data_IF_797246241751
#
_entry.id   IF_797246241751
#
_cell.length_a   1.000
_cell.length_b   1.000
_cell.length_c   1.000
_cell.angle_alpha   90.00
_cell.angle_beta   90.00
_cell.angle_gamma   90.00
#
_symmetry.space_group_name_H-M   'P 1'
#
loop_
_entity.id
_entity.type
_entity.pdbx_description
1 polymer ?
#
# COMPACT_ATOMS: atom_id res chain seq x y z
N UNK A 1 25.44 33.49 2.78
CA UNK A 1 25.15 32.55 3.82
C UNK A 1 24.06 33.04 4.83
N UNK A 2 23.17 31.99 4.20
CA UNK A 2 21.55 32.18 5.09
C UNK A 2 20.75 31.39 6.01
N UNK A 3 21.04 32.16 7.54
CA UNK A 3 20.80 31.04 8.63
C UNK A 3 19.22 30.74 8.42
N UNK A 4 18.84 29.48 8.83
CA UNK A 4 17.96 29.20 9.46
C UNK A 4 17.69 28.86 10.91
N UNK A 5 16.79 29.41 11.26
CA UNK A 5 16.62 29.21 12.94
C UNK A 5 15.13 28.19 12.82
N UNK A 6 15.19 27.06 13.47
CA UNK A 6 14.25 25.92 13.58
C UNK A 6 12.92 26.47 14.62
N UNK A 7 11.77 26.59 14.13
CA UNK A 7 10.96 26.28 15.09
C UNK A 7 10.56 25.22 16.02
N UNK A 8 10.39 25.57 17.41
CA UNK A 8 10.17 23.96 18.42
C UNK A 8 9.15 23.90 17.63
N UNK A 9 8.18 22.89 17.43
CA UNK A 9 7.03 22.22 17.31
C UNK A 9 6.90 21.35 18.65
N UNK A 10 5.86 21.97 19.57
CA UNK A 10 5.02 20.94 20.80
C UNK A 10 4.62 19.61 20.31
N UNK A 11 5.13 18.60 20.55
CA UNK A 11 4.06 17.55 20.26
C UNK A 11 3.10 17.43 21.31
N UNK A 12 1.83 17.38 20.73
CA UNK A 12 0.45 17.21 22.19
C UNK A 12 0.48 15.94 22.07
N UNK A 13 1.46 15.01 22.88
CA UNK A 13 0.65 13.40 23.12
C UNK A 13 -0.99 13.27 23.78
N UNK A 14 -1.82 12.87 22.42
CA UNK A 14 -3.16 12.47 23.02
C UNK A 14 -2.75 11.16 24.09
N UNK A 15 -3.34 11.17 25.01
CA UNK A 15 -3.42 9.74 26.22
C UNK A 15 -4.69 9.41 25.94
N UNK A 16 -4.86 8.12 25.48
CA UNK A 16 -5.91 7.43 24.64
C UNK A 16 -6.56 6.47 26.29
N UNK A 17 -7.15 6.82 26.92
CA UNK A 17 -7.56 6.23 28.47
C UNK A 17 -8.96 6.10 28.15
N UNK A 18 -8.95 4.57 28.80
CA UNK A 18 -10.24 3.83 28.66
C UNK A 18 -11.46 4.36 29.44
N UNK A 19 -12.74 4.61 29.23
CA UNK A 19 -13.81 4.68 29.97
C UNK A 19 -14.43 3.43 29.78
N UNK A 20 -14.21 2.36 31.14
CA UNK A 20 -15.40 1.35 31.46
C UNK A 20 -16.81 2.24 32.24
N UNK A 21 -17.54 2.03 31.30
CA UNK A 21 -19.02 2.77 31.48
C UNK A 21 -19.68 1.25 32.20
N UNK A 22 -19.90 1.46 33.76
CA UNK A 22 -20.96 0.53 34.35
C UNK A 22 -22.09 0.73 34.21
N UNK A 23 -23.21 0.04 34.03
CA UNK A 23 -24.41 -0.27 33.81
C UNK A 23 -24.87 -0.55 35.48
N UNK A 24 -25.56 0.17 35.49
CA UNK A 24 -26.37 -0.16 37.17
C UNK A 24 -27.67 -0.24 36.68
N UNK A 25 -28.31 -1.19 37.26
CA UNK A 25 -29.63 -2.03 37.48
C UNK A 25 -31.00 -0.81 37.74
N UNK A 26 -31.83 -0.14 37.00
CA UNK A 26 -33.09 -0.12 37.28
C UNK A 26 -34.23 0.37 35.96
N UNK A 27 -35.41 -0.19 36.49
CA UNK A 27 -36.50 -0.45 35.70
C UNK A 27 -38.21 0.46 35.53
N UNK A 28 -38.13 -0.28 33.63
CA UNK A 28 -39.96 -0.33 33.48
C UNK A 28 -40.03 1.55 33.57
N UNK A 29 -39.99 2.34 32.30
CA UNK A 29 -41.56 2.71 31.79
C UNK A 29 -41.64 2.43 30.30
N UNK A 30 -42.27 1.85 30.00
CA UNK A 30 -42.56 1.86 28.37
C UNK A 30 -43.82 2.82 27.45
N UNK A 31 -43.44 3.65 27.43
CA UNK A 31 -43.76 4.82 26.47
C UNK A 31 -43.80 4.25 25.20
N UNK A 32 -45.04 4.10 24.39
CA UNK A 32 -45.01 4.25 23.04
C UNK A 32 -45.34 5.38 22.77
N UNK A 33 -43.91 6.10 22.38
CA UNK A 33 -43.79 7.31 21.60
C UNK A 33 -44.16 6.53 20.01
N UNK A 34 -45.35 6.74 19.45
CA UNK A 34 -44.96 6.56 17.85
C UNK A 34 -44.10 6.86 16.91
N UNK A 35 -42.98 7.12 17.19
CA UNK A 35 -41.45 7.78 16.19
C UNK A 35 -41.96 7.22 14.53
N UNK A 36 -42.72 8.34 13.80
CA UNK A 36 -42.59 8.04 12.66
C UNK A 36 -41.12 8.02 12.32
N UNK A 37 -40.71 6.47 11.34
CA UNK A 37 -39.67 6.25 11.14
C UNK A 37 -39.14 7.29 9.96
N UNK A 38 -38.51 8.27 10.24
CA UNK A 38 -38.23 9.24 9.00
C UNK A 38 -37.25 9.22 8.41
N UNK A 39 -37.68 8.42 6.96
CA UNK A 39 -36.37 7.83 6.44
C UNK A 39 -35.54 8.83 5.96
N UNK A 40 -34.73 9.13 6.77
CA UNK A 40 -33.50 10.43 6.27
C UNK A 40 -32.63 9.39 5.54
N UNK A 41 -32.24 9.43 4.13
CA UNK A 41 -31.56 8.73 3.28
C UNK A 41 -30.14 9.26 4.19
N UNK A 42 -29.34 8.73 5.26
CA UNK A 42 -28.26 8.40 5.56
C UNK A 42 -27.19 9.37 4.48
N UNK A 43 -27.02 10.28 4.54
CA UNK A 43 -26.21 10.91 3.79
C UNK A 43 -24.68 10.60 4.13
N UNK A 44 -24.27 9.62 3.65
CA UNK A 44 -22.73 8.99 3.45
C UNK A 44 -21.84 10.75 3.16
N UNK A 45 -21.04 10.99 4.45
CA UNK A 45 -20.17 11.80 4.24
C UNK A 45 -18.75 11.24 2.98
N UNK A 46 -18.55 12.46 1.65
CA UNK A 46 -17.77 12.12 0.88
C UNK A 46 -16.48 11.65 1.28
N UNK A 47 -15.31 10.86 0.85
CA UNK A 47 -14.62 10.88 1.72
C UNK A 47 -12.82 11.67 0.78
N UNK A 48 -12.26 12.20 0.91
CA UNK A 48 -11.33 13.18 0.32
C UNK A 48 -10.59 12.56 -0.62
N UNK A 49 -10.09 11.13 0.25
CA UNK A 49 -8.76 10.85 -0.12
C UNK A 49 -9.01 9.90 -1.35
N UNK A 50 -10.49 9.21 -1.59
CA UNK A 50 -10.92 8.44 -2.92
C UNK A 50 -10.93 9.11 -4.00
N UNK A 51 -10.58 10.26 -4.44
CA UNK A 51 -10.31 11.44 -5.37
C UNK A 51 -8.71 11.17 -6.13
N UNK A 52 -7.90 10.78 -4.64
CA UNK A 52 -6.58 10.61 -5.84
C UNK A 52 -6.35 9.44 -6.90
N UNK A 53 -5.50 9.92 -7.41
CA UNK A 53 -5.26 8.63 -8.79
C UNK A 53 -3.94 8.48 -8.58
N UNK A 54 -3.58 7.08 -7.93
CA UNK A 54 -2.10 6.50 -7.92
C UNK A 54 -1.89 5.70 -8.91
N UNK A 55 -0.81 6.11 -9.12
CA UNK A 55 -0.01 4.68 -10.18
C UNK A 55 0.27 3.25 -9.17
N UNK A 56 -0.21 2.21 -10.07
CA UNK A 56 -0.42 0.97 -10.14
C UNK A 56 0.91 0.09 -10.11
N UNK A 57 1.74 -0.50 -8.63
CA UNK A 57 2.87 -0.93 -8.75
C UNK A 57 2.68 -2.79 -8.60
N UNK A 58 3.64 -3.42 -8.98
CA UNK A 58 3.76 -5.01 -8.20
C UNK A 58 5.06 -4.76 -7.35
N UNK A 59 5.48 -4.48 -6.08
CA UNK A 59 6.56 -5.13 -5.27
C UNK A 59 6.64 -6.75 -5.39
N UNK A 60 7.90 -6.84 -5.93
CA UNK A 60 8.79 -8.26 -5.81
C UNK A 60 9.89 -8.37 -4.70
N UNK A 61 9.88 -9.39 -4.01
CA UNK A 61 10.86 -9.46 -3.26
C UNK A 61 11.55 -10.93 -2.71
N UNK A 62 12.50 -11.37 -2.34
CA UNK A 62 13.21 -13.12 -1.88
C UNK A 62 13.91 -12.67 -0.46
N UNK A 63 13.22 -13.25 0.14
CA UNK A 63 14.11 -14.18 1.42
C UNK A 63 14.63 -15.52 1.62
N UNK A 64 15.77 -15.68 1.12
CA UNK A 64 16.67 -17.10 0.92
C UNK A 64 16.11 -17.87 -0.89
N UNK A 65 15.48 -18.78 -0.21
CA UNK A 65 14.35 -19.41 -1.50
C UNK A 65 12.92 -18.92 -1.81
N UNK A 66 12.27 -18.11 -0.87
CA UNK A 66 11.24 -17.60 -0.72
C UNK A 66 10.63 -16.24 -1.81
N UNK A 67 10.08 -15.99 -2.13
CA UNK A 67 10.23 -15.19 -2.81
C UNK A 67 8.51 -14.49 -3.49
N UNK A 68 7.74 -13.68 -3.29
CA UNK A 68 6.45 -13.33 -3.27
C UNK A 68 6.54 -11.66 -4.06
N UNK A 69 4.94 -11.70 -4.18
CA UNK A 69 4.85 -10.29 -5.47
C UNK A 69 3.42 -9.58 -4.88
N UNK A 70 3.54 -8.30 -4.66
CA UNK A 70 1.72 -7.57 -4.18
C UNK A 70 1.35 -6.57 -5.16
N UNK A 71 0.35 -6.38 -4.99
CA UNK A 71 0.22 -4.85 -5.49
C UNK A 71 0.45 -3.47 -4.97
N UNK A 72 0.68 -2.90 -4.86
CA UNK A 72 1.16 -1.42 -4.08
C UNK A 72 0.98 -0.24 -4.92
N UNK A 73 -0.03 0.48 -4.03
CA UNK A 73 -0.09 2.18 -4.94
C UNK A 73 0.31 3.26 -4.09
N UNK A 74 0.34 3.16 -3.04
CA UNK A 74 0.86 3.77 -1.75
C UNK A 74 2.39 3.96 -1.87
N UNK A 75 3.32 4.62 -2.81
CA UNK A 75 4.49 4.49 -2.85
C UNK A 75 4.76 6.12 -3.52
N UNK A 76 5.91 6.56 -2.73
CA UNK A 76 6.42 7.77 -3.36
C UNK A 76 7.89 7.88 -3.18
N UNK A 77 8.16 9.17 -4.34
CA UNK A 77 9.83 9.42 -4.30
C UNK A 77 9.43 10.16 -2.80
N UNK A 78 10.79 10.34 -1.84
CA UNK A 78 10.92 11.68 -1.09
C UNK A 78 12.38 11.71 -0.95
N UNK A 79 13.41 11.52 -2.08
CA UNK A 79 14.60 12.62 -2.01
C UNK A 79 14.44 12.99 -3.22
N UNK A 80 15.04 13.99 -3.70
CA UNK A 80 15.93 14.57 -4.93
C UNK A 80 16.64 13.43 -5.78
N UNK A 81 16.09 13.56 -7.01
CA UNK A 81 16.61 12.86 -8.02
C UNK A 81 16.33 11.53 -7.81
N UNK A 82 15.05 11.05 -7.26
CA UNK A 82 14.72 9.99 -7.44
C UNK A 82 15.66 8.57 -6.71
N UNK A 83 15.97 9.21 -5.40
CA UNK A 83 17.02 8.39 -4.64
C UNK A 83 16.78 7.72 -3.76
N UNK A 84 15.74 7.98 -2.95
CA UNK A 84 14.87 7.42 -1.88
C UNK A 84 13.44 7.79 -2.05
N UNK A 85 12.65 6.37 -2.33
CA UNK A 85 11.04 6.38 -2.25
C UNK A 85 10.70 5.56 -0.72
N UNK A 86 9.04 5.76 -0.42
CA UNK A 86 8.51 5.29 0.66
C UNK A 86 7.82 4.23 -0.19
N UNK A 87 7.03 3.67 0.44
CA UNK A 87 6.43 2.33 0.46
C UNK A 87 5.83 1.85 1.38
N UNK A 88 4.43 2.05 1.79
CA UNK A 88 3.36 1.33 2.31
C UNK A 88 3.12 -0.20 1.91
N UNK A 89 3.63 -0.81 3.56
CA UNK A 89 3.41 -2.36 3.13
C UNK A 89 2.14 -2.79 3.89
N UNK A 90 0.73 -3.88 3.72
CA UNK A 90 -0.43 -3.83 4.61
C UNK A 90 0.45 -5.33 5.60
N UNK A 91 0.48 -4.85 6.91
CA UNK A 91 1.07 -5.73 7.84
C UNK A 91 0.56 -7.32 7.78
N UNK A 92 -0.47 -7.52 7.18
CA UNK A 92 -1.10 -9.21 7.29
C UNK A 92 -0.52 -9.42 5.81
N UNK A 93 0.10 -9.27 5.01
CA UNK A 93 0.58 -9.81 3.55
C UNK A 93 1.97 -10.05 4.15
N UNK A 94 1.87 -11.47 3.19
CA UNK A 94 3.11 -12.11 3.33
C UNK A 94 4.51 -11.31 2.71
N UNK A 95 4.07 -10.49 1.53
CA UNK A 95 5.52 -9.42 1.29
C UNK A 95 6.04 -9.07 1.93
N UNK A 96 5.43 -8.30 3.15
CA UNK A 96 6.26 -7.51 4.35
C UNK A 96 7.39 -8.62 5.29
N UNK A 97 6.42 -9.58 5.19
CA UNK A 97 7.77 -10.54 5.85
C UNK A 97 8.94 -10.87 5.40
N UNK A 98 9.09 -11.17 3.95
CA UNK A 98 10.08 -11.33 2.96
C UNK A 98 10.67 -10.13 2.98
N UNK A 99 10.34 -8.77 2.71
CA UNK A 99 10.96 -7.84 3.05
C UNK A 99 11.58 -7.45 4.15
N UNK A 100 10.95 -7.43 5.17
CA UNK A 100 11.57 -7.27 6.84
C UNK A 100 13.08 -8.23 6.90
N UNK A 101 12.99 -9.54 6.57
CA UNK A 101 13.70 -10.71 6.74
C UNK A 101 14.97 -10.05 5.66
N UNK A 102 14.67 -9.44 4.46
CA UNK A 102 15.88 -9.52 3.37
C UNK A 102 16.05 -7.79 3.77
N UNK A 103 15.50 -7.28 3.72
CA UNK A 103 15.34 -5.96 3.41
C UNK A 103 15.81 -5.08 2.02
N UNK A 104 14.92 -6.56 1.13
CA UNK A 104 15.72 -6.47 -0.64
C UNK A 104 13.76 -6.19 -1.07
N UNK A 105 13.81 -5.24 -2.16
CA UNK A 105 12.79 -5.49 -3.04
C UNK A 105 12.98 -4.51 -4.16
N UNK A 106 12.14 -5.11 -5.21
CA UNK A 106 12.20 -4.67 -6.80
C UNK A 106 10.53 -3.83 -6.58
N UNK A 107 10.55 -2.56 -7.10
CA UNK A 107 9.01 -1.98 -7.46
C UNK A 107 9.16 -1.87 -9.07
N UNK A 108 7.96 -2.41 -9.47
CA UNK A 108 7.78 -2.82 -10.67
C UNK A 108 6.55 -1.86 -11.30
N UNK A 109 6.99 -0.64 -12.06
CA UNK A 109 5.66 0.02 -12.88
C UNK A 109 4.97 -0.55 -13.42
N UNK A 110 4.13 -1.05 -13.43
CA UNK A 110 2.66 -1.73 -13.92
C UNK A 110 1.84 -1.08 -15.27
N UNK A 111 2.22 -1.07 -16.57
CA UNK A 111 1.52 -1.26 -17.40
C UNK A 111 -0.18 -1.45 -17.68
N UNK A 112 -0.99 -0.68 -18.13
CA UNK A 112 -2.51 -0.97 -18.61
C UNK A 112 -2.85 -2.51 -19.28
N UNK A 113 -1.77 -2.99 -19.53
CA UNK A 113 -1.78 -4.32 -20.49
C UNK A 113 -2.07 -5.45 -18.93
N UNK A 114 -1.14 -4.89 -18.17
CA UNK A 114 -1.11 -5.87 -17.33
C UNK A 114 -2.21 -6.02 -16.11
N UNK A 115 -3.43 -6.18 -16.67
CA UNK A 115 -4.66 -5.74 -15.57
C UNK A 115 -4.82 -7.59 -14.61
N UNK A 116 -4.58 -8.06 -15.67
CA UNK A 116 -4.38 -9.50 -14.77
C UNK A 116 -3.94 -9.83 -13.58
N UNK A 117 -2.86 -9.17 -13.03
CA UNK A 117 -1.96 -8.82 -12.01
C UNK A 117 -2.91 -8.86 -11.21
N UNK A 118 -3.74 -7.83 -11.25
CA UNK A 118 -4.31 -7.32 -9.59
C UNK A 118 -5.01 -8.44 -9.24
N UNK A 119 -5.61 -9.05 -9.67
CA UNK A 119 -6.23 -10.48 -9.02
C UNK A 119 -5.28 -11.29 -8.45
N UNK A 120 -4.48 -11.86 -9.59
CA UNK A 120 -3.42 -12.82 -9.23
C UNK A 120 -2.75 -12.42 -8.00
N UNK A 121 -1.72 -10.88 -7.96
CA UNK A 121 -1.15 -10.87 -7.21
C UNK A 121 -1.88 -9.98 -5.93
N UNK A 122 -3.00 -9.43 -6.03
CA UNK A 122 -3.37 -8.89 -5.09
C UNK A 122 -4.63 -9.19 -4.03
N UNK A 123 -5.37 -10.74 -4.70
CA UNK A 123 -6.21 -10.88 -4.30
C UNK A 123 -6.10 -13.05 -3.59
N UNK A 124 -4.54 -13.26 -3.78
CA UNK A 124 -4.12 -14.55 -3.22
C UNK A 124 -2.77 -13.84 -2.61
N UNK A 125 -3.38 -15.10 -1.32
CA UNK A 125 -1.91 -15.07 0.02
C UNK A 125 -0.39 -15.39 -0.77
N UNK A 126 0.55 -15.20 -1.06
CA UNK A 126 1.78 -16.11 -1.78
C UNK A 126 2.06 -16.97 -0.19
N UNK A 127 1.33 -17.17 0.82
CA UNK A 127 1.81 -18.45 1.72
C UNK A 127 1.26 -19.67 1.05
N UNK A 128 0.17 -19.57 0.37
CA UNK A 128 -0.30 -20.33 -0.11
C UNK A 128 -0.34 -20.87 -1.46
N UNK A 129 0.00 -20.08 -2.11
CA UNK A 129 -0.07 -20.09 -3.54
C UNK A 129 1.65 -19.21 -4.14
N UNK A 130 1.78 -20.01 -5.41
CA UNK A 130 3.40 -20.21 -5.95
C UNK A 130 2.65 -18.79 -6.83
N UNK A 131 2.73 -17.02 -6.74
CA UNK A 131 1.86 -15.70 -7.21
C UNK A 131 3.18 -15.73 -9.09
N UNK A 132 4.33 -16.79 -9.07
CA UNK A 132 5.08 -16.35 -9.72
C UNK A 132 4.72 -17.45 -11.01
N UNK A 133 4.20 -18.41 -10.76
CA UNK A 133 3.31 -19.58 -11.83
C UNK A 133 3.09 -18.88 -12.84
N UNK A 134 3.30 -19.46 -14.02
CA UNK A 134 2.86 -18.79 -15.30
C UNK A 134 3.13 -17.35 -15.47
N UNK A 135 4.26 -16.16 -14.67
CA UNK A 135 4.28 -14.78 -14.93
C UNK A 135 5.44 -14.55 -15.38
N UNK A 136 5.23 -14.11 -16.54
CA UNK A 136 6.84 -13.49 -17.07
C UNK A 136 7.40 -12.76 -16.14
N UNK A 137 8.95 -12.98 -15.67
CA UNK A 137 9.75 -12.57 -14.64
C UNK A 137 11.36 -13.24 -14.78
N UNK A 138 12.11 -12.24 -14.77
CA UNK A 138 13.37 -12.31 -14.52
C UNK A 138 13.92 -12.04 -12.88
N UNK A 139 15.36 -12.72 -12.93
CA UNK A 139 15.79 -12.16 -11.78
C UNK A 139 16.85 -11.15 -11.66
N UNK A 140 17.14 -10.22 -10.64
CA UNK A 140 18.22 -9.46 -11.04
C UNK A 140 19.50 -9.84 -10.40
N UNK A 141 20.62 -9.22 -10.18
CA UNK A 141 21.55 -9.54 -9.62
C UNK A 141 21.61 -10.28 -8.04
N UNK A 142 20.40 -9.43 -7.32
CA UNK A 142 20.41 -10.09 -6.06
C UNK A 142 19.11 -11.58 -5.79
N UNK A 143 19.11 -11.65 -7.13
CA UNK A 143 18.02 -13.17 -7.64
C UNK A 143 16.31 -12.65 -6.91
N UNK A 144 16.28 -10.87 -6.79
CA UNK A 144 14.96 -10.61 -6.34
C UNK A 144 14.20 -10.59 -7.47
N UNK A 145 13.10 -10.93 -8.01
CA UNK A 145 12.04 -11.10 -9.45
C UNK A 145 11.99 -9.32 -9.28
N UNK A 146 12.25 -9.55 -11.12
CA UNK A 146 11.42 -8.17 -11.94
C UNK A 146 10.45 -8.89 -12.86
N UNK A 147 9.52 -7.97 -12.95
CA UNK A 147 8.73 -8.42 -14.08
C UNK A 147 8.67 -7.52 -15.66
N UNK A 148 8.78 -8.54 -16.49
CA UNK A 148 9.84 -8.16 -17.81
C UNK A 148 8.91 -7.63 -18.70
N UNK A 149 7.24 -7.64 -18.68
CA UNK A 149 6.26 -6.66 -19.27
C UNK A 149 5.91 -5.77 -18.78
N UNK A 150 6.42 -5.25 -17.21
CA UNK A 150 6.19 -3.82 -16.97
C UNK A 150 7.29 -2.90 -17.59
N UNK A 151 6.70 -1.63 -17.45
CA UNK A 151 7.20 -0.30 -17.94
C UNK A 151 8.49 -0.16 -17.55
N UNK A 152 8.35 -0.49 -16.19
CA UNK A 152 10.23 -0.64 -15.53
C UNK A 152 10.11 -1.27 -14.33
N UNK A 153 11.18 -1.33 -13.45
CA UNK A 153 11.50 -1.81 -12.29
C UNK A 153 12.63 -0.52 -11.39
N UNK A 154 12.23 -0.67 -10.45
CA UNK A 154 13.19 -0.42 -9.56
C UNK A 154 14.01 -0.75 -8.25
N UNK A 155 15.03 -1.03 -8.23
CA UNK A 155 16.05 -2.04 -7.53
C UNK A 155 15.75 -0.99 -6.28
N UNK A 156 15.42 -1.78 -5.19
CA UNK A 156 15.76 -1.13 -3.98
C UNK A 156 15.84 -1.99 -2.41
N UNK A 157 16.97 -0.93 -1.63
CA UNK A 157 17.64 -1.54 -0.17
C UNK A 157 16.33 -0.88 0.80
N UNK A 158 15.94 -1.44 1.97
CA UNK A 158 15.05 -1.27 3.11
C UNK A 158 16.31 -0.66 3.98
N UNK A 159 16.38 1.15 4.24
CA UNK A 159 16.72 2.28 4.94
C UNK A 159 16.24 1.89 6.72
N UNK A 160 14.79 2.22 6.49
CA UNK A 160 14.08 2.09 8.11
C UNK A 160 12.51 1.53 7.72
N UNK A 161 11.96 1.15 8.42
CA UNK A 161 10.74 1.27 8.22
C UNK A 161 10.12 2.25 9.98
N UNK A 162 8.60 2.49 9.55
CA UNK A 162 8.40 3.09 11.03
C UNK A 162 6.37 2.24 10.67
N UNK A 163 5.82 1.65 11.89
CA UNK A 163 4.56 1.81 11.75
C UNK A 163 4.07 3.19 11.39
N UNK A 164 2.93 2.80 10.58
CA UNK A 164 1.72 4.11 10.22
C UNK A 164 0.02 2.82 10.46
N UNK A 165 -0.09 2.67 11.23
CA UNK A 165 -1.47 1.15 11.52
C UNK A 165 -1.63 0.32 10.96
N UNK A 166 -2.39 0.11 10.20
CA UNK A 166 -2.57 -1.26 9.08
C UNK A 166 -1.90 -1.60 8.27
N UNK A 167 0.02 -0.10 8.00
CA UNK A 167 0.28 -0.70 7.52
C UNK A 167 1.79 -0.24 7.94
N UNK A 168 2.83 -1.12 7.38
CA UNK A 168 4.27 -0.35 7.70
C UNK A 168 4.98 0.44 6.35
N UNK A 169 5.41 1.74 6.94
CA UNK A 169 5.59 2.72 6.17
C UNK A 169 7.90 2.02 5.85
N UNK A 170 7.89 1.70 4.67
CA UNK A 170 9.61 1.26 4.30
C UNK A 170 10.11 2.24 4.08
N UNK A 171 10.91 3.19 4.44
CA UNK A 171 11.64 4.19 3.44
C UNK A 171 12.97 3.28 3.11
N UNK A 172 13.24 3.32 1.40
CA UNK A 172 14.11 2.65 0.85
C UNK A 172 15.05 3.35 -0.07
N UNK A 173 16.29 2.90 -0.57
CA UNK A 173 17.20 3.32 -0.65
C UNK A 173 17.07 3.10 -2.24
N UNK A 174 17.19 3.99 -3.51
CA UNK A 174 17.08 3.09 -4.96
C UNK A 174 18.41 2.84 -5.14
N UNK A 175 18.73 1.55 -5.50
CA UNK A 175 20.12 1.17 -6.47
C UNK A 175 20.05 1.68 -7.81
N UNK A 176 19.67 0.72 -8.48
CA UNK A 176 19.59 1.15 -10.18
C UNK A 176 17.62 1.02 -10.45
N UNK A 177 17.89 1.73 -11.71
CA UNK A 177 16.94 1.98 -11.87
C UNK A 177 16.86 1.16 -13.21
N UNK A 178 15.57 0.52 -14.02
CA UNK A 178 15.56 -0.23 -14.94
C UNK A 178 14.35 -0.02 -16.12
N UNK A 179 14.56 0.67 -17.41
CA UNK A 179 13.36 1.07 -18.03
C UNK A 179 13.33 -0.02 -18.92
N UNK A 180 12.29 -0.73 -19.16
CA UNK A 180 11.96 -1.89 -20.03
C UNK A 180 10.92 -1.64 -21.40
N UNK A 181 10.16 -1.15 -20.91
CA UNK A 181 8.60 -0.86 -22.16
C UNK A 181 8.10 0.59 -21.48
N UNK A 182 8.97 1.63 -22.55
CA UNK A 182 8.60 3.03 -22.25
C UNK A 182 7.57 3.40 -23.04
N UNK A 183 7.48 2.36 -24.27
CA UNK A 183 6.27 3.26 -25.01
C UNK A 183 4.56 2.61 -24.09
N UNK A 184 4.49 1.90 -23.39
CA UNK A 184 3.57 1.45 -22.38
C UNK A 184 3.06 2.42 -21.81
N UNK A 185 1.43 2.33 -21.88
CA UNK A 185 0.47 3.48 -20.64
C UNK A 185 0.64 2.82 -19.12
N UNK A 186 0.89 3.85 -18.39
CA UNK A 186 0.99 3.41 -16.71
C UNK A 186 -0.58 3.25 -16.01
N UNK A 187 -0.55 1.71 -15.54
CA UNK A 187 -1.69 1.85 -14.87
C UNK A 187 -2.00 2.57 -13.69
N UNK A 188 -3.22 3.11 -13.83
CA UNK A 188 -3.62 3.98 -12.45
C UNK A 188 -4.97 3.60 -12.13
N UNK A 189 -5.09 3.92 -10.47
CA UNK A 189 -5.86 3.17 -10.01
C UNK A 189 -7.24 3.90 -10.34
N UNK A 190 -7.35 5.03 -11.34
CA UNK A 190 -8.59 5.76 -11.78
C UNK A 190 -8.72 4.44 -13.09
N UNK A 191 -7.67 4.39 -13.42
CA UNK A 191 -8.22 3.56 -14.88
C UNK A 191 -8.75 1.90 -14.02
N UNK A 192 -8.40 1.43 -13.19
CA UNK A 192 -8.90 0.30 -12.28
C UNK A 192 -10.55 0.57 -12.20
N UNK A 193 -10.86 1.68 -11.48
CA UNK A 193 -11.97 2.08 -11.45
C UNK A 193 -13.15 1.95 -12.47
N UNK A 194 -12.36 2.76 -13.61
CA UNK A 194 -13.29 2.89 -14.69
C UNK A 194 -14.08 1.32 -15.05
N UNK A 195 -12.64 -0.02 -14.98
CA UNK A 195 -12.87 -0.74 -15.76
C UNK A 195 -13.44 -2.19 -14.70
N UNK A 196 -13.67 -1.56 -13.39
CA UNK A 196 -14.39 -2.60 -12.40
C UNK A 196 -13.56 -3.52 -12.05
N UNK A 197 -12.16 -3.19 -11.60
CA UNK A 197 -11.02 -3.87 -11.20
C UNK A 197 -10.85 -3.90 -9.61
N UNK A 198 -10.70 -2.94 -9.00
CA UNK A 198 -11.01 -2.73 -7.84
C UNK A 198 -12.36 -2.45 -7.26
N UNK A 199 -12.63 -3.07 -5.54
CA UNK A 199 -13.83 -1.71 -5.07
C UNK A 199 -13.80 -0.63 -4.81
N UNK A 200 -14.77 0.16 -5.24
CA UNK A 200 -14.61 1.86 -5.18
C UNK A 200 -15.30 2.21 -3.74
#
# INVERSE_FOLDING_TARGET
MISWSRPSVSVLMYDYQHTKVRLSSQQSHFWLCSTSQNNQSVHMPKRLLKYKNYDVHAITTVAGDRRNANIVTWLTQTAMGGKVVAVALYKVDYTIELVRESGLLNINLLSTEQTSLIRKLGQQSGRDHDKFRRLPYALDERNCPYLTEAIGYVQCSVLHSTDAGDHELFICEVLKQHVLNDDKTVMTYQFLKERKLVRG
#
